data_IF_123115735366
#
_entry.id   IF_123115735366
#
_cell.length_a   1.000
_cell.length_b   1.000
_cell.length_c   1.000
_cell.angle_alpha   90.00
_cell.angle_beta   90.00
_cell.angle_gamma   90.00
#
_symmetry.space_group_name_H-M   'P 1'
#
loop_
_entity.id
_entity.type
_entity.pdbx_description
1 polymer ?
#
# COMPACT_ATOMS: atom_id res chain seq x y z
N UNK A 1 -2.84 -75.06 33.00
CA UNK A 1 -3.38 -73.96 31.84
C UNK A 1 -3.68 -72.15 32.29
N UNK A 2 -3.64 -71.91 33.88
CA UNK A 2 -3.55 -70.42 34.37
C UNK A 2 -2.35 -69.55 33.52
N UNK A 3 -1.03 -70.14 33.89
CA UNK A 3 -0.01 -69.13 34.08
C UNK A 3 0.43 -68.67 32.19
N UNK A 4 -0.21 -69.64 31.20
CA UNK A 4 -0.36 -69.48 29.62
C UNK A 4 -1.52 -68.36 29.85
N UNK A 5 -2.41 -68.52 30.03
CA UNK A 5 -3.19 -67.09 30.01
C UNK A 5 -2.88 -65.84 30.58
N UNK A 6 -2.05 -66.00 32.10
CA UNK A 6 -1.74 -64.77 32.49
C UNK A 6 -0.32 -64.25 31.68
N UNK A 7 0.33 -65.17 31.15
CA UNK A 7 1.21 -64.72 29.86
C UNK A 7 0.31 -63.84 28.84
N UNK A 8 -0.33 -64.37 28.09
CA UNK A 8 -0.74 -63.65 26.84
C UNK A 8 -1.42 -62.24 27.12
N UNK A 9 -2.07 -62.33 27.99
CA UNK A 9 -2.51 -61.05 28.33
C UNK A 9 -2.09 -59.93 29.05
N UNK A 10 -0.69 -60.34 29.47
CA UNK A 10 0.69 -59.60 29.86
C UNK A 10 1.15 -59.00 28.51
N UNK A 11 1.35 -59.94 27.44
CA UNK A 11 2.00 -59.61 26.50
C UNK A 11 0.89 -58.61 25.78
N UNK A 12 -0.27 -58.79 25.42
CA UNK A 12 -1.37 -58.03 25.28
C UNK A 12 -1.52 -56.48 25.16
N UNK A 13 -1.65 -56.66 26.66
CA UNK A 13 -1.22 -55.35 27.38
C UNK A 13 -0.08 -54.41 27.21
N UNK A 14 0.99 -54.97 26.86
CA UNK A 14 2.43 -54.45 26.84
C UNK A 14 2.57 -53.89 24.75
N UNK A 15 1.82 -54.54 23.80
CA UNK A 15 1.41 -54.62 22.68
C UNK A 15 0.72 -53.34 22.98
N UNK A 16 -0.39 -53.07 23.38
CA UNK A 16 -1.30 -51.96 23.48
C UNK A 16 -0.61 -50.57 23.96
N UNK A 17 0.32 -50.86 24.84
CA UNK A 17 0.78 -49.87 25.69
C UNK A 17 1.78 -49.24 24.88
N UNK A 18 2.62 -49.87 23.79
CA UNK A 18 3.53 -49.48 22.45
C UNK A 18 2.49 -48.57 21.61
N UNK A 19 1.43 -49.27 21.44
CA UNK A 19 0.87 -48.81 20.62
C UNK A 19 0.21 -47.55 20.40
N UNK A 20 -0.28 -47.32 21.67
CA UNK A 20 -0.73 -46.06 22.35
C UNK A 20 0.45 -44.84 22.42
N UNK A 21 1.62 -45.64 22.72
CA UNK A 21 2.82 -44.60 22.81
C UNK A 21 3.25 -44.02 21.41
N UNK A 22 3.45 -45.02 20.46
CA UNK A 22 3.80 -44.86 19.01
C UNK A 22 2.67 -43.60 18.35
N UNK A 23 1.42 -43.80 18.68
CA UNK A 23 -0.07 -42.96 18.43
C UNK A 23 0.03 -41.42 18.96
N UNK A 24 0.85 -41.55 20.58
CA UNK A 24 1.13 -40.29 21.18
C UNK A 24 2.26 -39.61 20.64
N UNK A 25 3.34 -40.19 19.91
CA UNK A 25 4.15 -39.80 19.47
C UNK A 25 4.10 -38.92 18.16
N UNK A 26 3.42 -39.80 17.56
CA UNK A 26 3.33 -39.18 15.77
C UNK A 26 2.23 -38.33 15.75
N UNK A 27 1.03 -38.49 17.07
CA UNK A 27 0.58 -37.20 17.18
C UNK A 27 0.93 -35.78 17.74
N UNK A 28 2.18 -35.77 18.57
CA UNK A 28 3.29 -34.52 19.20
C UNK A 28 3.93 -34.29 17.99
N UNK A 29 4.35 -35.13 17.32
CA UNK A 29 5.22 -34.96 15.64
C UNK A 29 4.49 -33.89 14.70
N UNK A 30 3.32 -34.15 14.63
CA UNK A 30 1.89 -33.61 13.96
C UNK A 30 1.81 -32.43 14.60
N UNK A 31 1.80 -32.27 15.72
CA UNK A 31 1.53 -30.70 16.51
C UNK A 31 2.56 -29.93 16.58
N UNK A 32 3.66 -30.49 16.67
CA UNK A 32 5.20 -29.53 16.45
C UNK A 32 5.67 -29.46 14.67
N UNK A 33 5.15 -29.55 13.96
CA UNK A 33 5.05 -29.57 12.02
C UNK A 33 3.86 -28.89 12.18
N UNK A 34 2.81 -28.86 12.59
CA UNK A 34 1.57 -27.75 12.59
C UNK A 34 1.92 -25.88 13.04
N UNK A 35 2.57 -26.43 14.00
CA UNK A 35 2.73 -24.98 15.34
C UNK A 35 4.48 -24.30 14.25
N UNK A 36 5.33 -24.93 13.44
CA UNK A 36 5.95 -24.52 12.13
C UNK A 36 5.65 -24.13 11.75
N UNK A 37 4.24 -24.75 11.09
CA UNK A 37 3.87 -23.95 9.73
C UNK A 37 2.75 -22.83 9.72
N UNK A 38 2.49 -22.67 11.00
CA UNK A 38 1.39 -21.57 11.49
C UNK A 38 2.26 -20.55 12.13
N UNK A 39 3.65 -20.54 12.47
CA UNK A 39 4.84 -19.27 12.87
C UNK A 39 5.60 -18.86 11.44
N UNK A 40 5.39 -19.43 10.24
CA UNK A 40 6.03 -19.33 9.05
C UNK A 40 4.69 -18.46 8.39
N UNK A 41 3.55 -18.99 8.37
CA UNK A 41 2.26 -18.46 7.90
C UNK A 41 2.25 -16.91 8.43
N UNK A 42 2.26 -16.85 10.09
CA UNK A 42 1.93 -15.76 10.64
C UNK A 42 2.73 -14.61 10.10
N UNK A 43 4.64 -14.95 9.80
CA UNK A 43 5.29 -13.91 9.54
C UNK A 43 5.80 -13.54 8.38
N UNK A 44 5.02 -14.60 7.35
CA UNK A 44 4.65 -14.26 6.23
C UNK A 44 3.46 -13.11 6.14
N UNK A 45 2.79 -12.70 6.74
CA UNK A 45 1.38 -11.99 6.87
C UNK A 45 1.88 -10.71 7.03
N UNK A 46 3.08 -10.38 7.73
CA UNK A 46 3.64 -8.94 7.99
C UNK A 46 4.10 -8.34 6.71
N UNK A 47 4.97 -8.97 6.23
CA UNK A 47 5.78 -8.73 4.94
C UNK A 47 5.10 -9.17 4.05
N UNK A 48 4.12 -9.34 3.60
CA UNK A 48 2.25 -9.51 2.53
C UNK A 48 2.32 -7.97 2.73
N UNK A 49 1.55 -7.67 3.95
CA UNK A 49 1.25 -6.57 3.79
C UNK A 49 1.93 -5.30 4.20
N UNK A 50 3.30 -5.48 4.71
CA UNK A 50 4.26 -4.19 4.63
C UNK A 50 4.52 -4.05 2.96
N UNK A 51 4.87 -5.07 2.14
CA UNK A 51 5.21 -5.00 0.67
C UNK A 51 4.22 -4.46 -0.18
N UNK A 52 2.71 -4.93 -0.03
CA UNK A 52 1.49 -4.42 -0.41
C UNK A 52 1.09 -2.56 -0.55
N UNK A 53 1.43 -2.69 1.02
CA UNK A 53 1.29 -0.91 1.42
C UNK A 53 2.82 -0.19 0.82
N UNK A 54 3.82 -0.92 0.82
CA UNK A 54 4.49 -0.42 -0.19
C UNK A 54 4.27 -0.02 -1.72
N UNK A 55 3.74 -1.05 -2.43
CA UNK A 55 3.50 -0.95 -3.66
C UNK A 55 2.42 0.00 -4.03
N UNK A 56 0.86 0.30 -2.79
CA UNK A 56 0.21 1.30 -3.11
C UNK A 56 0.29 2.61 -3.06
N UNK A 57 1.60 2.90 -2.25
CA UNK A 57 2.29 4.11 -1.88
C UNK A 57 3.24 4.67 -3.56
N UNK A 58 4.06 3.68 -3.50
CA UNK A 58 4.60 3.63 -5.13
C UNK A 58 3.56 4.23 -6.10
N UNK A 59 2.28 3.30 -6.10
CA UNK A 59 1.26 3.49 -7.68
C UNK A 59 0.50 4.97 -7.11
N UNK A 60 0.22 5.24 -5.87
CA UNK A 60 -0.02 6.56 -5.59
C UNK A 60 0.27 7.76 -5.73
N UNK A 61 1.79 7.38 -5.71
CA UNK A 61 2.41 8.81 -5.81
C UNK A 61 2.58 8.83 -7.26
N UNK A 62 3.01 7.38 -8.22
CA UNK A 62 3.10 7.91 -9.37
C UNK A 62 1.92 8.57 -10.48
N UNK A 63 0.77 8.20 -9.68
CA UNK A 63 -1.06 7.97 -10.54
C UNK A 63 -1.02 9.88 -10.09
N UNK A 64 -0.74 10.69 -8.94
CA UNK A 64 -0.60 11.70 -8.18
C UNK A 64 0.35 12.49 -9.35
N UNK A 65 1.61 12.04 -9.73
CA UNK A 65 2.60 12.75 -10.52
C UNK A 65 2.22 12.93 -12.16
N UNK A 66 1.09 11.98 -12.39
CA UNK A 66 0.86 11.69 -13.70
C UNK A 66 0.05 12.51 -13.64
N UNK A 67 -1.21 12.68 -12.79
CA UNK A 67 -2.35 13.20 -12.87
C UNK A 67 -1.99 14.99 -13.16
N UNK A 68 -1.46 15.22 -12.04
CA UNK A 68 -0.53 16.47 -12.36
C UNK A 68 -0.23 17.24 -13.63
N UNK A 69 0.94 16.39 -14.02
CA UNK A 69 1.41 16.67 -15.33
C UNK A 69 0.35 16.44 -17.00
N UNK A 70 -0.68 16.05 -16.28
CA UNK A 70 -2.06 15.71 -17.39
C UNK A 70 -2.73 17.15 -17.19
N UNK A 71 -3.05 17.15 -15.75
CA UNK A 71 -3.84 18.62 -15.53
C UNK A 71 -3.13 19.86 -16.47
N UNK A 72 -1.68 20.04 -16.23
CA UNK A 72 -0.99 20.85 -16.55
C UNK A 72 -1.03 21.15 -17.98
N UNK A 73 -0.86 19.71 -18.56
CA UNK A 73 -1.08 19.77 -20.16
C UNK A 73 -2.39 20.18 -20.52
N UNK A 74 -3.28 20.08 -20.01
CA UNK A 74 -4.78 20.23 -20.66
C UNK A 74 -4.81 22.07 -20.40
N UNK A 75 -4.28 22.25 -19.14
CA UNK A 75 -4.17 23.57 -18.21
C UNK A 75 -3.68 24.49 -20.13
N UNK A 76 -2.39 23.61 -20.31
CA UNK A 76 -1.48 24.51 -21.08
C UNK A 76 -2.41 24.68 -22.42
N UNK A 77 -2.64 23.65 -23.01
CA UNK A 77 -3.72 23.79 -24.29
C UNK A 77 -4.94 24.63 -24.35
N UNK A 78 -5.65 24.28 -23.02
CA UNK A 78 -6.62 25.84 -22.88
C UNK A 78 -5.83 27.16 -22.74
N UNK A 79 -5.18 27.60 -22.39
CA UNK A 79 -4.66 28.70 -22.45
C UNK A 79 -3.99 28.93 -24.28
N UNK A 80 -3.30 27.97 -24.54
CA UNK A 80 -2.79 28.43 -26.10
C UNK A 80 -4.16 27.97 -26.81
N UNK A 81 -5.34 27.56 -27.13
CA UNK A 81 -6.59 27.88 -27.45
C UNK A 81 -7.31 29.36 -27.19
N UNK A 82 -6.89 30.03 -25.76
CA UNK A 82 -7.44 31.56 -25.64
C UNK A 82 -6.39 32.23 -26.58
N UNK A 83 -5.14 31.83 -26.72
CA UNK A 83 -3.89 33.47 -26.90
C UNK A 83 -4.19 33.19 -28.37
N UNK A 84 -4.89 31.85 -29.20
CA UNK A 84 -5.50 32.51 -30.67
C UNK A 84 -6.81 33.34 -30.56
N UNK A 85 -7.11 34.22 -29.48
CA UNK A 85 -8.29 35.02 -29.31
C UNK A 85 -9.34 34.20 -29.58
N UNK A 86 -9.37 32.97 -29.34
CA UNK A 86 -10.56 32.32 -29.32
C UNK A 86 -12.19 32.71 -27.84
N UNK A 87 -12.66 32.83 -28.29
CA UNK A 87 -13.50 32.91 -26.62
C UNK A 87 -13.98 31.96 -26.09
N UNK A 88 -13.85 32.04 -24.62
CA UNK A 88 -14.32 31.20 -23.63
C UNK A 88 -15.26 30.11 -23.90
N UNK A 89 -16.34 30.55 -24.52
CA UNK A 89 -17.51 29.81 -24.81
C UNK A 89 -17.52 28.38 -25.81
N UNK A 90 -16.53 29.06 -26.86
CA UNK A 90 -16.00 28.50 -28.16
C UNK A 90 -15.09 27.29 -27.87
N UNK A 91 -14.53 27.85 -27.02
CA UNK A 91 -12.81 26.56 -26.17
C UNK A 91 -14.14 25.91 -25.88
N UNK A 92 -14.82 26.07 -24.58
CA UNK A 92 -15.89 25.16 -23.51
C UNK A 92 -16.32 24.14 -24.56
N UNK A 93 -16.92 24.50 -25.54
CA UNK A 93 -17.86 24.12 -26.67
C UNK A 93 -16.99 22.95 -27.26
N UNK A 94 -15.74 23.32 -27.62
CA UNK A 94 -14.54 22.26 -28.72
C UNK A 94 -14.03 21.26 -27.65
N UNK A 95 -13.58 21.47 -26.39
CA UNK A 95 -13.50 21.00 -25.31
C UNK A 95 -14.82 19.93 -24.87
N UNK A 96 -15.49 19.98 -25.13
CA UNK A 96 -17.03 19.40 -23.62
C UNK A 96 -16.61 19.85 -22.82
N UNK A 97 -16.08 20.32 -22.14
CA UNK A 97 -15.94 20.68 -20.76
C UNK A 97 -16.84 21.95 -20.49
N UNK A 98 -17.66 22.19 -18.90
CA UNK A 98 -18.08 23.31 -18.88
C UNK A 98 -17.49 24.59 -19.09
N UNK A 99 -18.36 25.66 -19.14
CA UNK A 99 -17.80 27.31 -19.53
C UNK A 99 -16.59 27.80 -17.92
N UNK A 100 -16.97 26.81 -17.01
CA UNK A 100 -16.17 27.80 -15.33
C UNK A 100 -14.98 26.93 -15.36
N UNK A 101 -14.54 25.64 -16.32
CA UNK A 101 -13.59 25.08 -16.33
C UNK A 101 -12.37 25.55 -17.00
N UNK A 102 -13.12 26.39 -18.41
CA UNK A 102 -11.85 27.46 -18.70
C UNK A 102 -11.28 28.11 -18.15
N UNK A 103 -10.64 28.52 -17.19
CA UNK A 103 -9.75 29.31 -16.74
C UNK A 103 -9.05 29.92 -17.46
N UNK A 104 -8.78 31.28 -17.62
CA UNK A 104 -7.68 32.07 -17.92
C UNK A 104 -6.56 31.67 -17.08
N UNK A 105 -6.00 31.01 -17.18
CA UNK A 105 -4.29 30.50 -17.18
C UNK A 105 -3.55 32.12 -16.94
N UNK A 106 -3.65 32.90 -15.86
CA UNK A 106 -2.86 34.26 -15.66
C UNK A 106 -1.35 34.01 -15.99
N UNK A 107 -0.59 34.30 -17.41
CA UNK A 107 0.08 33.80 -17.13
C UNK A 107 1.10 34.86 -16.61
N UNK A 108 2.07 34.26 -15.89
CA UNK A 108 3.24 34.67 -14.82
C UNK A 108 4.36 33.56 -13.96
N UNK A 109 5.12 33.02 -14.78
CA UNK A 109 6.40 33.07 -12.98
C UNK A 109 7.31 33.80 -12.41
N UNK A 110 6.75 34.06 -11.25
CA UNK A 110 7.80 34.85 -10.43
C UNK A 110 7.19 36.02 -9.77
N UNK A 111 5.94 36.29 -8.36
CA UNK A 111 5.51 37.33 -7.71
C UNK A 111 5.84 36.27 -6.50
N UNK A 112 5.90 35.19 -5.83
CA UNK A 112 5.92 34.86 -4.59
C UNK A 112 7.06 34.86 -3.84
N UNK A 113 8.65 35.30 -4.39
CA UNK A 113 9.45 35.52 -3.61
C UNK A 113 10.23 36.58 -3.66
N UNK A 114 9.40 37.78 -3.88
CA UNK A 114 9.63 39.45 -3.58
C UNK A 114 8.92 39.95 -2.63
N UNK A 115 8.51 39.36 -1.36
CA UNK A 115 7.75 39.78 0.16
C UNK A 115 8.45 39.04 0.86
N UNK A 116 9.45 38.29 1.12
CA UNK A 116 9.59 37.52 2.41
C UNK A 116 11.43 38.62 2.47
N UNK A 117 11.77 39.11 1.24
CA UNK A 117 13.28 39.95 1.83
C UNK A 117 12.89 41.21 2.30
N UNK A 118 11.64 41.91 2.28
CA UNK A 118 11.40 43.42 2.64
C UNK A 118 11.15 43.27 4.16
N UNK A 119 10.51 42.26 5.01
CA UNK A 119 10.54 42.28 6.60
C UNK A 119 11.83 42.00 7.66
N UNK A 120 12.72 41.45 6.76
CA UNK A 120 14.20 41.09 7.97
C UNK A 120 14.37 42.14 7.16
N UNK A 121 14.88 43.31 6.65
CA UNK A 121 15.97 44.04 6.27
C UNK A 121 15.30 45.66 7.33
N UNK A 122 14.16 45.51 7.92
CA UNK A 122 13.25 46.62 9.05
C UNK A 122 13.62 46.33 10.09
N UNK A 123 13.57 45.06 10.34
CA UNK A 123 14.23 44.66 12.21
C UNK A 123 15.30 44.82 11.88
N UNK A 124 16.46 44.91 11.47
CA UNK A 124 17.64 44.96 11.72
C UNK A 124 18.21 46.31 11.98
N UNK A 125 17.30 47.33 11.90
CA UNK A 125 17.77 48.81 11.86
C UNK A 125 17.09 49.19 13.35
N UNK A 126 16.35 48.49 14.05
CA UNK A 126 16.15 49.02 14.94
C UNK A 126 16.30 47.36 16.30
N UNK A 127 17.64 47.57 16.91
CA UNK A 127 18.24 47.15 18.32
C UNK A 127 19.86 47.10 17.75
#
# INVERSE_FOLDING_TARGET
MADVRKSAKQTAARTRAREKAAEFRAKQDKLEQLATDYFVATDSLEEIEASAQKEIAAVRERAAKRSKAAQTNADAVIASMLALSTPRGEVADRLGIPARDVKKLSAGPDESLRQETKETETMSAVL
#
